data_IF_555612514755
#
_entry.id   IF_555612514755
#
_cell.length_a   1.000
_cell.length_b   1.000
_cell.length_c   1.000
_cell.angle_alpha   90.00
_cell.angle_beta   90.00
_cell.angle_gamma   90.00
#
_symmetry.space_group_name_H-M   'P 1'
#
loop_
_entity.id
_entity.type
_entity.pdbx_description
1 polymer ?
#
# COMPACT_ATOMS: atom_id res chain seq x y z
N UNK A 1 -33.54 -8.22 21.90
CA UNK A 1 -31.90 -8.96 21.96
C UNK A 1 -30.47 -8.06 22.07
N UNK A 2 -30.27 -7.45 23.24
CA UNK A 2 -28.99 -7.46 23.96
C UNK A 2 -28.28 -8.06 23.32
N UNK A 3 -27.26 -6.78 22.74
CA UNK A 3 -25.86 -6.51 22.50
C UNK A 3 -24.95 -7.41 23.39
N UNK A 4 -24.33 -8.35 22.81
CA UNK A 4 -23.26 -9.16 23.96
C UNK A 4 -22.34 -8.28 24.44
N UNK A 5 -21.66 -7.88 25.39
CA UNK A 5 -20.81 -6.99 25.87
C UNK A 5 -19.83 -6.78 25.21
N UNK A 6 -19.09 -5.48 24.96
CA UNK A 6 -17.37 -5.39 24.68
C UNK A 6 -16.87 -6.40 24.70
N UNK A 7 -16.08 -6.88 23.59
CA UNK A 7 -14.55 -7.42 23.16
C UNK A 7 -14.01 -6.31 24.16
N UNK A 8 -13.84 -6.06 25.65
CA UNK A 8 -12.44 -5.78 25.65
C UNK A 8 -11.58 -7.01 25.34
N UNK A 9 -10.75 -6.37 24.31
CA UNK A 9 -9.43 -7.02 24.27
C UNK A 9 -8.62 -6.66 25.38
N UNK A 10 -8.97 -8.38 26.32
CA UNK A 10 -7.73 -8.64 26.77
C UNK A 10 -8.02 -10.06 26.26
N UNK A 11 -7.06 -10.22 25.77
CA UNK A 11 -6.02 -11.22 25.05
C UNK A 11 -5.14 -10.91 23.24
N UNK A 12 -4.33 -10.21 23.59
CA UNK A 12 -3.20 -10.51 22.76
C UNK A 12 -2.09 -11.41 23.09
N UNK A 13 -2.14 -12.76 23.31
CA UNK A 13 -0.92 -13.13 23.90
C UNK A 13 0.56 -12.95 23.12
N UNK A 14 1.30 -13.14 24.13
CA UNK A 14 3.04 -12.92 23.26
C UNK A 14 3.23 -13.96 22.19
N UNK A 15 3.46 -13.40 21.49
CA UNK A 15 5.15 -13.69 20.51
C UNK A 15 6.24 -13.44 20.78
N UNK A 16 6.34 -15.08 21.33
CA UNK A 16 7.86 -15.43 21.10
C UNK A 16 8.38 -15.81 19.84
N UNK A 17 9.00 -15.52 19.15
CA UNK A 17 9.93 -15.65 18.33
C UNK A 17 9.41 -14.89 17.44
N UNK A 18 9.85 -13.40 17.19
CA UNK A 18 10.10 -12.20 16.30
C UNK A 18 10.79 -12.68 15.20
N UNK A 19 10.04 -13.10 13.68
CA UNK A 19 10.88 -13.57 12.83
C UNK A 19 12.25 -11.49 12.57
N UNK A 20 13.59 -11.28 12.47
CA UNK A 20 14.31 -10.32 12.89
C UNK A 20 13.59 -9.46 11.86
N UNK A 21 13.17 -9.24 10.99
CA UNK A 21 12.44 -8.56 9.75
C UNK A 21 10.86 -8.39 9.74
N UNK A 22 10.14 -8.70 11.20
CA UNK A 22 8.86 -8.48 11.40
C UNK A 22 8.52 -7.19 12.24
N UNK A 23 7.62 -6.85 12.53
CA UNK A 23 7.48 -5.18 13.29
C UNK A 23 7.27 -5.79 14.82
N UNK A 24 8.44 -5.43 15.74
CA UNK A 24 8.38 -5.72 16.96
C UNK A 24 7.17 -4.77 17.71
N UNK A 25 6.27 -3.69 17.35
CA UNK A 25 5.53 -2.91 17.65
C UNK A 25 3.99 -2.58 17.21
N UNK A 26 3.96 -3.29 15.94
CA UNK A 26 2.85 -3.53 15.37
C UNK A 26 2.35 -4.85 14.82
N UNK A 27 0.78 -5.09 14.88
CA UNK A 27 0.32 -6.18 14.58
C UNK A 27 -1.52 -5.94 13.83
N UNK A 28 -1.58 -6.53 12.62
CA UNK A 28 -2.91 -6.41 12.53
C UNK A 28 -3.69 -7.18 12.89
N UNK A 29 -4.76 -6.28 13.15
CA UNK A 29 -6.11 -6.92 14.34
C UNK A 29 -6.72 -7.43 13.81
N UNK A 30 -7.06 -9.20 13.94
CA UNK A 30 -8.41 -9.67 13.00
C UNK A 30 -9.51 -9.13 13.27
N UNK A 31 -10.92 -10.14 12.47
CA UNK A 31 -12.51 -9.78 12.81
C UNK A 31 -13.16 -8.42 11.63
N UNK A 32 -12.25 -7.75 11.55
CA UNK A 32 -12.92 -6.74 10.99
C UNK A 32 -12.77 -6.97 9.55
N UNK A 33 -11.74 -7.94 8.40
CA UNK A 33 -12.32 -7.89 6.99
C UNK A 33 -12.26 -10.07 6.73
N UNK A 34 -12.89 -10.37 6.07
CA UNK A 34 -12.99 -11.71 5.83
C UNK A 34 -11.98 -12.18 5.42
N UNK A 35 -10.11 -11.39 4.79
CA UNK A 35 -9.09 -11.25 4.55
C UNK A 35 -8.45 -12.04 5.89
N UNK A 36 -9.03 -12.08 7.24
CA UNK A 36 -8.14 -11.83 8.71
C UNK A 36 -9.25 -11.94 9.04
N UNK A 37 -10.48 -13.00 9.23
CA UNK A 37 -11.37 -13.19 10.21
C UNK A 37 -11.26 -13.37 11.64
N UNK A 38 -10.12 -14.13 11.90
CA UNK A 38 -10.21 -14.51 13.19
C UNK A 38 -8.28 -14.82 13.44
N UNK A 39 -7.73 -15.29 14.70
CA UNK A 39 -6.88 -15.34 14.80
C UNK A 39 -6.23 -16.61 14.52
N UNK A 40 -4.97 -16.91 13.99
CA UNK A 40 -4.44 -18.27 13.53
C UNK A 40 -5.26 -18.56 11.96
N UNK A 41 -5.85 -17.77 11.61
CA UNK A 41 -6.55 -18.04 10.22
C UNK A 41 -5.03 -18.08 8.88
N UNK A 42 -5.27 -19.10 8.02
CA UNK A 42 -4.20 -19.18 7.27
C UNK A 42 -4.15 -18.15 5.91
N UNK A 43 -3.51 -18.49 5.53
CA UNK A 43 -3.31 -17.69 4.32
C UNK A 43 -4.56 -17.72 2.79
N UNK A 44 -4.78 -16.44 2.24
CA UNK A 44 -6.07 -16.70 1.73
C UNK A 44 -5.54 -16.14 0.03
N UNK A 45 -6.60 -16.32 -0.68
CA UNK A 45 -6.54 -15.30 -2.07
C UNK A 45 -7.43 -14.44 -2.33
N UNK A 46 -6.59 -12.74 -2.52
CA UNK A 46 -7.66 -11.67 -2.95
C UNK A 46 -8.62 -12.32 -3.90
N UNK A 47 -10.00 -11.42 -3.83
CA UNK A 47 -11.39 -11.68 -4.40
C UNK A 47 -10.96 -11.30 -6.42
N UNK A 48 -11.13 -11.83 -6.86
CA UNK A 48 -11.32 -11.81 -8.57
C UNK A 48 -11.57 -10.15 -9.18
N UNK A 49 -12.18 -9.72 -8.38
CA UNK A 49 -13.28 -8.09 -8.49
C UNK A 49 -12.27 -6.96 -7.64
N UNK A 50 -12.03 -5.94 -7.89
CA UNK A 50 -11.53 -5.15 -7.19
C UNK A 50 -13.11 -4.19 -6.56
N UNK A 51 -12.82 -5.00 -5.01
CA UNK A 51 -12.93 -4.53 -3.60
C UNK A 51 -14.93 -4.60 -3.52
N UNK A 52 -14.93 -5.37 -2.35
CA UNK A 52 -16.10 -4.88 -1.59
C UNK A 52 -15.15 -5.40 -0.12
N UNK A 53 -15.09 -4.65 0.77
CA UNK A 53 -14.18 -5.02 2.05
C UNK A 53 -14.57 -6.37 2.75
N UNK A 54 -15.64 -6.70 2.80
CA UNK A 54 -16.25 -7.91 3.40
C UNK A 54 -15.86 -7.99 4.42
N UNK A 55 -17.00 -6.93 5.51
CA UNK A 55 -16.32 -7.17 6.92
C UNK A 55 -17.16 -8.54 7.19
N UNK A 56 -16.66 -8.62 8.57
CA UNK A 56 -16.75 -9.40 9.30
C UNK A 56 -18.12 -9.09 10.08
N UNK A 57 -17.92 -7.93 10.89
CA UNK A 57 -19.02 -7.85 12.20
C UNK A 57 -19.74 -6.68 11.71
N UNK A 58 -19.08 -6.20 10.63
CA UNK A 58 -19.99 -4.38 10.19
C UNK A 58 -20.70 -4.51 9.08
N UNK A 59 -21.96 -3.77 8.92
CA UNK A 59 -22.49 -3.63 7.50
C UNK A 59 -21.86 -2.07 6.66
N UNK A 60 -21.19 -1.49 7.18
CA UNK A 60 -20.57 -0.13 6.56
C UNK A 60 -19.58 0.05 6.94
N UNK A 61 -18.48 1.07 6.51
CA UNK A 61 -17.75 1.75 6.83
C UNK A 61 -17.40 2.36 8.18
N UNK A 62 -18.39 3.30 8.40
CA UNK A 62 -18.86 4.41 9.50
C UNK A 62 -18.48 3.36 10.64
N UNK A 63 -19.93 2.00 10.33
CA UNK A 63 -19.61 1.51 11.51
C UNK A 63 -17.95 0.16 11.87
N UNK A 64 -17.68 -0.07 10.67
CA UNK A 64 -16.55 -0.54 10.95
C UNK A 64 -15.36 0.32 11.69
N UNK A 65 -15.17 1.63 11.09
CA UNK A 65 -14.17 2.75 11.67
C UNK A 65 -14.74 2.82 12.96
N UNK A 66 -15.91 3.41 13.46
CA UNK A 66 -16.10 2.90 14.42
C UNK A 66 -15.89 2.16 15.97
N UNK A 67 -16.13 0.63 15.01
CA UNK A 67 -15.73 -0.49 16.08
C UNK A 67 -13.82 -0.51 16.31
N UNK A 68 -13.14 0.15 15.39
CA UNK A 68 -11.52 0.51 15.50
C UNK A 68 -11.30 1.04 16.63
N UNK A 69 -10.38 0.43 17.89
CA UNK A 69 -9.88 1.01 18.91
C UNK A 69 -9.21 2.41 18.75
N UNK A 70 -8.98 3.16 19.72
CA UNK A 70 -8.95 4.38 19.85
C UNK A 70 -7.21 4.40 19.08
N UNK A 71 -6.38 3.50 19.86
CA UNK A 71 -4.89 3.67 19.94
C UNK A 71 -4.87 1.84 18.55
N UNK A 72 -5.74 1.91 17.57
CA UNK A 72 -5.54 1.29 16.47
C UNK A 72 -5.81 2.26 15.46
N UNK A 73 -5.31 1.55 13.93
CA UNK A 73 -5.50 2.28 12.81
C UNK A 73 -6.17 1.75 11.94
N UNK A 74 -6.86 1.65 10.83
CA UNK A 74 -7.22 1.86 9.29
C UNK A 74 -6.50 2.26 8.48
N UNK A 75 -5.39 1.09 8.08
CA UNK A 75 -4.21 1.10 6.86
C UNK A 75 -4.87 0.43 5.55
N UNK A 76 -5.10 1.15 4.82
CA UNK A 76 -5.64 0.90 3.43
C UNK A 76 -4.39 0.68 2.34
N UNK A 77 -3.84 -0.22 1.89
CA UNK A 77 -2.95 -0.37 0.58
C UNK A 77 -3.92 -0.70 -0.89
N UNK A 78 -3.33 0.03 -1.43
CA UNK A 78 -3.99 -0.13 -3.40
C UNK A 78 -2.78 -0.21 -3.91
N UNK A 79 -2.81 -1.35 -4.54
CA UNK A 79 -2.08 -1.62 -5.86
C UNK A 79 -2.25 -0.82 -6.95
N UNK A 80 -0.92 -0.56 -7.59
CA UNK A 80 -1.02 0.40 -8.61
C UNK A 80 -1.77 -0.61 -9.70
N UNK A 81 -1.99 0.26 -10.64
CA UNK A 81 -2.94 -0.32 -11.80
C UNK A 81 -1.87 -1.07 -12.70
N UNK A 82 -2.33 -1.83 -13.84
CA UNK A 82 -0.99 -2.13 -15.00
C UNK A 82 -0.11 -0.74 -15.48
N UNK A 83 1.30 -1.63 -15.07
CA UNK A 83 2.36 -0.50 -16.06
C UNK A 83 3.01 -0.91 -16.99
N UNK A 84 3.66 -0.36 -18.35
CA UNK A 84 4.55 -1.04 -19.40
C UNK A 84 5.02 -2.22 -18.95
N UNK A 85 6.03 -2.43 -17.88
CA UNK A 85 6.41 -3.75 -16.92
C UNK A 85 5.60 -4.60 -16.95
N UNK A 86 4.40 -4.80 -16.30
CA UNK A 86 3.06 -6.01 -16.23
C UNK A 86 2.96 -6.36 -17.80
N UNK A 87 2.63 -5.22 -18.50
CA UNK A 87 2.18 -5.60 -20.13
C UNK A 87 3.34 -6.50 -20.64
N UNK A 88 4.38 -5.97 -20.82
CA UNK A 88 5.95 -6.68 -20.93
C UNK A 88 6.02 -8.47 -20.56
N UNK A 89 5.62 -8.64 -19.03
CA UNK A 89 6.05 -10.14 -18.63
C UNK A 89 4.92 -10.69 -18.94
N UNK A 90 3.48 -9.90 -19.31
CA UNK A 90 2.87 -11.23 -19.75
C UNK A 90 2.93 -11.54 -21.33
N UNK A 91 3.69 -10.54 -21.97
CA UNK A 91 3.85 -10.83 -23.80
C UNK A 91 4.89 -11.61 -23.47
N UNK A 92 6.35 -11.74 -22.66
CA UNK A 92 7.41 -12.43 -22.42
C UNK A 92 7.25 -13.38 -22.05
N UNK A 93 6.24 -13.84 -21.09
CA UNK A 93 6.49 -14.48 -20.23
C UNK A 93 7.28 -14.44 -19.01
N UNK A 94 7.33 -14.79 -18.00
CA UNK A 94 7.53 -14.80 -16.60
C UNK A 94 9.18 -14.82 -16.83
N UNK A 95 9.20 -16.64 -17.08
CA UNK A 95 11.15 -16.90 -17.57
C UNK A 95 11.97 -16.41 -18.00
N UNK A 96 11.32 -15.53 -18.95
CA UNK A 96 12.24 -14.45 -20.28
C UNK A 96 11.85 -13.27 -19.68
N UNK A 97 11.13 -12.57 -18.78
CA UNK A 97 11.37 -11.51 -18.84
C UNK A 97 12.16 -11.59 -17.44
N UNK A 98 12.50 -12.29 -16.34
CA UNK A 98 13.22 -12.28 -15.69
C UNK A 98 14.58 -12.56 -15.78
N UNK A 99 14.97 -13.58 -17.04
CA UNK A 99 16.48 -13.41 -17.70
C UNK A 99 16.66 -12.25 -18.03
N UNK A 100 15.87 -11.67 -19.48
CA UNK A 100 16.34 -11.12 -20.12
C UNK A 100 15.84 -9.42 -20.02
N UNK A 101 14.47 -9.96 -19.83
CA UNK A 101 13.50 -8.19 -20.60
C UNK A 101 13.67 -7.23 -19.72
N UNK A 102 13.15 -8.44 -18.33
CA UNK A 102 13.24 -6.87 -16.99
C UNK A 102 14.59 -6.09 -16.70
N UNK A 103 15.75 -6.84 -17.31
CA UNK A 103 17.31 -6.26 -17.81
C UNK A 103 17.17 -4.74 -18.01
N UNK A 104 16.55 -4.55 -19.41
CA UNK A 104 16.36 -3.80 -20.18
C UNK A 104 15.67 -2.46 -20.13
N UNK A 105 15.48 -1.46 -20.77
CA UNK A 105 14.76 -0.03 -20.19
C UNK A 105 13.50 -0.09 -21.03
N UNK A 106 13.20 -0.76 -21.81
CA UNK A 106 12.01 -1.25 -22.97
C UNK A 106 12.38 -1.55 -24.33
N UNK A 107 11.23 -1.56 -24.93
CA UNK A 107 11.61 -2.54 -27.01
C UNK A 107 10.51 -1.47 -27.54
N UNK A 108 10.02 -2.11 -28.80
CA UNK A 108 9.06 -1.33 -29.70
C UNK A 108 7.66 -1.11 -29.12
N UNK A 109 7.69 -1.98 -27.98
CA UNK A 109 6.03 -2.30 -27.16
C UNK A 109 6.03 -0.94 -25.98
N UNK A 110 7.17 -0.97 -25.59
CA UNK A 110 7.41 0.30 -24.42
C UNK A 110 8.59 0.59 -23.64
N UNK A 111 8.23 1.35 -23.04
CA UNK A 111 9.25 1.38 -21.30
C UNK A 111 8.73 1.11 -20.46
N UNK A 112 9.65 -0.08 -19.91
CA UNK A 112 9.38 -0.27 -18.77
C UNK A 112 10.04 -0.12 -17.20
N UNK A 113 11.35 0.68 -18.13
CA UNK A 113 12.07 1.85 -16.66
C UNK A 113 11.45 2.65 -15.91
N UNK A 114 11.21 2.91 -14.79
CA UNK A 114 10.44 3.52 -13.95
C UNK A 114 8.69 3.60 -14.64
N UNK A 115 8.32 2.19 -14.91
CA UNK A 115 6.84 2.29 -15.66
C UNK A 115 6.62 2.95 -15.42
N UNK A 116 5.46 3.62 -16.90
CA UNK A 116 4.27 4.32 -16.14
C UNK A 116 3.34 3.35 -16.61
N UNK A 117 2.06 4.30 -16.49
CA UNK A 117 0.73 3.15 -16.76
C UNK A 117 0.66 2.74 -18.20
N UNK A 118 0.05 1.93 -18.64
CA UNK A 118 -0.55 1.52 -19.66
C UNK A 118 -1.86 2.30 -19.76
N UNK A 119 -2.23 2.16 -21.07
CA UNK A 119 -3.80 3.01 -21.46
C UNK A 119 -4.75 1.78 -20.46
N UNK A 120 -4.62 0.74 -20.26
CA UNK A 120 -5.62 -0.39 -19.80
C UNK A 120 -5.12 -0.12 -18.01
N UNK A 121 -3.71 0.17 -17.85
CA UNK A 121 -3.89 0.81 -16.39
C UNK A 121 -4.34 2.16 -15.84
N UNK A 122 -4.52 2.89 -16.81
CA UNK A 122 -5.32 4.18 -16.24
C UNK A 122 -6.69 3.70 -16.51
N UNK A 123 -7.14 3.19 -17.01
CA UNK A 123 -8.65 2.73 -17.01
C UNK A 123 -8.82 1.68 -15.89
N UNK A 124 -7.73 0.95 -15.38
CA UNK A 124 -8.43 0.15 -14.13
C UNK A 124 -8.23 1.19 -12.75
N UNK A 125 -7.25 2.09 -12.69
CA UNK A 125 -7.14 3.11 -11.53
C UNK A 125 -7.86 3.88 -11.48
N UNK A 126 -8.72 4.63 -12.65
CA UNK A 126 -9.81 5.05 -12.74
C UNK A 126 -11.08 4.45 -12.48
N UNK A 127 -10.96 3.18 -12.56
CA UNK A 127 -12.14 1.91 -12.42
C UNK A 127 -12.14 2.39 -10.31
N UNK A 128 -10.85 1.94 -10.48
CA UNK A 128 -10.47 2.09 -8.65
C UNK A 128 -11.46 3.62 -7.83
N UNK A 129 -11.82 4.76 -8.68
CA UNK A 129 -12.54 5.92 -7.97
C UNK A 129 -13.62 5.59 -7.75
N UNK A 130 -14.19 4.29 -7.99
CA UNK A 130 -15.45 4.08 -7.20
C UNK A 130 -15.43 3.91 -6.11
N UNK A 131 -14.52 2.88 -5.59
CA UNK A 131 -13.84 2.34 -4.29
C UNK A 131 -13.38 3.74 -3.30
N UNK A 132 -12.40 4.44 -4.06
CA UNK A 132 -11.73 5.63 -3.07
C UNK A 132 -12.91 6.20 -3.17
N UNK A 133 -13.93 6.65 -3.60
CA UNK A 133 -14.79 7.66 -3.64
C UNK A 133 -16.05 7.29 -2.41
N UNK A 134 -16.54 6.12 -2.32
CA UNK A 134 -17.17 5.33 -1.30
C UNK A 134 -16.51 5.25 0.03
N UNK A 135 -15.14 5.55 0.20
CA UNK A 135 -14.39 5.60 1.37
C UNK A 135 -14.29 6.94 1.84
N UNK A 136 -14.29 7.93 1.03
CA UNK A 136 -14.39 9.53 1.65
C UNK A 136 -15.67 9.53 1.51
N UNK A 137 -16.79 8.90 1.29
CA UNK A 137 -18.08 9.64 1.17
C UNK A 137 -18.07 9.07 2.81
N UNK A 138 -17.66 8.21 3.18
CA UNK A 138 -18.16 7.64 4.47
C UNK A 138 -17.34 8.02 5.31
N UNK A 139 -16.19 8.31 5.00
CA UNK A 139 -14.99 8.59 6.23
C UNK A 139 -14.00 9.64 6.33
N UNK A 140 -14.74 10.48 5.01
CA UNK A 140 -14.21 11.15 4.68
C UNK A 140 -12.38 11.08 4.41
N UNK A 141 -12.05 12.35 3.74
CA UNK A 141 -10.61 12.01 3.14
C UNK A 141 -9.46 11.91 4.02
N UNK A 142 -8.60 10.32 4.17
CA UNK A 142 -7.84 9.69 4.78
C UNK A 142 -6.70 11.10 5.41
N UNK A 143 -6.47 10.70 6.29
CA UNK A 143 -5.68 11.73 7.24
C UNK A 143 -4.04 12.04 7.00
N UNK A 144 -4.07 10.51 6.17
CA UNK A 144 -2.72 10.68 5.57
C UNK A 144 -2.16 9.89 4.23
N UNK A 145 -1.82 10.37 3.72
CA UNK A 145 -2.08 9.60 2.26
C UNK A 145 -0.69 9.54 1.78
N UNK A 146 0.06 8.41 1.25
CA UNK A 146 1.29 7.96 0.99
C UNK A 146 1.16 7.58 -0.60
N UNK A 147 2.35 7.21 -0.88
CA UNK A 147 2.91 6.83 -1.99
C UNK A 147 4.04 6.14 -2.24
N UNK A 148 4.32 5.25 -2.94
CA UNK A 148 6.19 4.82 -3.38
C UNK A 148 5.87 5.66 -4.56
N UNK A 149 7.39 6.20 -4.39
CA UNK A 149 7.86 7.14 -5.49
C UNK A 149 7.73 6.63 -7.03
N UNK A 150 7.93 5.34 -7.43
CA UNK A 150 7.90 4.71 -8.62
C UNK A 150 6.26 5.26 -9.56
N UNK A 151 6.93 5.99 -10.50
CA UNK A 151 5.77 6.70 -11.52
C UNK A 151 4.36 5.82 -11.76
N UNK A 152 4.25 4.68 -11.67
CA UNK A 152 2.89 3.81 -11.54
C UNK A 152 2.42 4.30 -10.75
N UNK A 153 2.87 4.29 -9.62
CA UNK A 153 2.13 4.11 -8.15
C UNK A 153 1.46 5.90 -8.21
N UNK A 154 2.07 6.97 -8.83
CA UNK A 154 1.60 8.18 -8.45
C UNK A 154 1.11 8.31 -9.52
N UNK A 155 0.68 7.93 -10.81
CA UNK A 155 -0.08 7.64 -11.83
C UNK A 155 -1.76 7.00 -11.31
N UNK A 156 -1.39 5.89 -10.51
CA UNK A 156 -2.30 5.03 -10.15
C UNK A 156 -3.05 5.96 -9.17
N UNK A 157 -2.41 6.48 -7.89
CA UNK A 157 -2.96 7.77 -7.28
C UNK A 157 -3.89 9.16 -8.37
N UNK A 158 -3.22 9.46 -9.46
CA UNK A 158 -3.85 10.87 -9.48
C UNK A 158 -5.07 10.12 -10.42
N UNK A 159 -5.41 8.74 -11.01
CA UNK A 159 -6.12 8.40 -11.84
C UNK A 159 -7.36 8.19 -11.23
N UNK A 160 -6.84 7.37 -9.90
CA UNK A 160 -8.04 6.88 -8.82
C UNK A 160 -8.59 7.90 -8.12
N UNK A 161 -7.88 9.27 -7.78
CA UNK A 161 -8.09 10.35 -7.07
C UNK A 161 -8.63 11.60 -7.47
N UNK A 162 -8.20 11.84 -9.11
CA UNK A 162 -8.94 13.17 -9.94
C UNK A 162 -10.92 13.07 -9.94
N UNK A 163 -11.33 11.43 -9.88
CA UNK A 163 -12.56 11.82 -10.30
C UNK A 163 -13.56 12.40 -8.37
N UNK A 164 -12.26 11.56 -7.51
CA UNK A 164 -12.85 11.58 -5.96
C UNK A 164 -12.53 13.43 -5.29
N UNK A 165 -11.55 13.75 -6.30
CA UNK A 165 -11.41 15.28 -5.90
C UNK A 165 -12.46 16.41 -6.15
N UNK A 166 -12.97 16.00 -7.28
CA UNK A 166 -14.51 16.89 -7.30
C UNK A 166 -15.24 17.21 -6.45
N UNK A 167 -15.02 16.29 -5.37
CA UNK A 167 -16.06 16.20 -3.86
C UNK A 167 -14.95 16.38 -2.55
N UNK A 168 -14.03 17.18 -2.74
CA UNK A 168 -12.74 17.42 -1.81
C UNK A 168 -12.62 19.04 -2.02
N UNK A 169 -13.09 19.46 -0.62
CA UNK A 169 -13.17 20.85 0.13
C UNK A 169 -11.75 21.80 -0.46
N UNK A 170 -10.68 20.80 0.36
CA UNK A 170 -9.27 21.17 0.43
C UNK A 170 -8.61 21.47 -1.28
N UNK A 171 -8.08 22.63 -1.34
CA UNK A 171 -7.31 22.96 -2.67
C UNK A 171 -6.15 22.29 -3.03
N UNK A 172 -5.34 21.36 -1.96
CA UNK A 172 -4.34 20.65 -1.82
C UNK A 172 -4.46 19.32 -1.56
N UNK A 173 -4.11 18.15 -2.33
CA UNK A 173 -4.11 16.95 -1.97
C UNK A 173 -2.44 16.47 -1.52
N UNK A 174 -2.18 16.53 -0.36
CA UNK A 174 -0.86 16.22 0.26
C UNK A 174 -0.92 14.41 0.09
N UNK A 175 0.01 14.17 -1.19
CA UNK A 175 0.88 13.08 -1.22
C UNK A 175 2.28 13.00 -0.40
N UNK A 176 2.90 12.18 0.59
CA UNK A 176 3.36 11.69 1.48
C UNK A 176 4.83 10.60 0.51
N UNK A 177 5.35 11.07 -0.43
CA UNK A 177 6.50 9.70 -1.46
C UNK A 177 7.67 9.25 -0.48
N UNK A 178 7.75 8.16 -0.03
CA UNK A 178 8.57 6.77 0.70
C UNK A 178 9.33 5.86 -0.14
N UNK A 179 10.55 5.76 0.10
CA UNK A 179 11.15 5.24 -0.90
C UNK A 179 11.19 4.14 -0.04
N UNK A 180 11.01 3.75 1.10
CA UNK A 180 10.63 2.67 1.94
C UNK A 180 9.31 1.78 1.35
N UNK A 181 8.60 2.26 0.48
CA UNK A 181 7.29 1.56 0.13
C UNK A 181 7.50 1.32 -1.10
N UNK A 182 8.65 1.11 -2.14
CA UNK A 182 8.95 0.64 -3.77
C UNK A 182 9.04 -0.44 -3.24
N UNK A 183 8.20 -1.04 -4.69
CA UNK A 183 8.86 -2.51 -4.98
C UNK A 183 9.85 -3.38 -5.02
N UNK A 184 10.49 -4.94 -4.75
CA UNK A 184 11.55 -5.36 -5.08
C UNK A 184 12.64 -4.21 -5.76
N UNK A 185 13.41 -4.14 -4.76
CA UNK A 185 14.57 -3.18 -5.63
C UNK A 185 15.46 -4.08 -6.49
N UNK A 186 16.29 -3.49 -7.19
CA UNK A 186 17.66 -3.88 -8.23
C UNK A 186 17.12 -4.85 -9.06
N UNK A 187 18.50 -5.12 -10.05
CA UNK A 187 18.22 -5.75 -11.88
C UNK A 187 17.23 -5.42 -12.71
N UNK A 188 15.74 -5.21 -12.42
CA UNK A 188 14.76 -5.38 -12.55
C UNK A 188 14.90 -3.56 -13.23
N UNK A 189 14.67 -3.39 -14.40
CA UNK A 189 14.94 -1.40 -14.42
C UNK A 189 13.38 -1.05 -14.54
N UNK A 190 12.65 -1.56 -14.51
CA UNK A 190 10.77 -1.19 -13.55
C UNK A 190 11.36 -0.50 -12.33
N UNK A 191 12.24 -1.14 -11.33
CA UNK A 191 12.46 -0.93 -9.66
C UNK A 191 13.27 -0.26 -9.64
N UNK A 192 13.73 0.58 -10.92
CA UNK A 192 14.90 2.18 -11.03
C UNK A 192 14.04 3.44 -10.59
N UNK A 193 14.15 3.91 -10.21
CA UNK A 193 13.25 5.56 -9.76
C UNK A 193 14.09 6.37 -11.42
N UNK A 194 13.19 7.30 -12.16
CA UNK A 194 13.98 8.59 -12.14
C UNK A 194 14.23 9.73 -11.77
N UNK A 195 15.31 10.31 -12.24
CA UNK A 195 15.78 11.54 -11.29
C UNK A 195 14.39 12.25 -10.18
N UNK A 196 14.73 12.78 -9.07
CA UNK A 196 13.74 13.51 -8.05
C UNK A 196 13.59 14.57 -9.32
N UNK A 197 14.07 15.33 -9.59
CA UNK A 197 13.90 16.40 -10.48
C UNK A 197 12.97 16.42 -11.72
N UNK A 198 12.76 15.04 -12.33
CA UNK A 198 12.17 14.54 -13.15
C UNK A 198 10.51 13.80 -12.86
N UNK A 199 10.38 13.59 -11.58
CA UNK A 199 9.42 13.08 -11.50
C UNK A 199 8.27 14.28 -10.96
N UNK A 200 9.20 15.39 -9.98
CA UNK A 200 8.84 16.88 -9.68
C UNK A 200 8.17 17.54 -10.97
N UNK A 201 8.79 17.77 -11.72
CA UNK A 201 8.61 18.39 -12.87
C UNK A 201 6.90 17.69 -13.58
N UNK A 202 7.01 16.65 -13.74
CA UNK A 202 5.49 16.31 -13.97
C UNK A 202 4.47 16.06 -13.34
N UNK A 203 4.54 15.91 -11.54
CA UNK A 203 3.57 15.79 -11.14
C UNK A 203 3.19 16.53 -9.87
N UNK A 204 4.13 16.91 -9.62
CA UNK A 204 4.07 18.17 -8.33
C UNK A 204 3.16 19.27 -9.30
N UNK A 205 1.96 19.32 -8.09
CA UNK A 205 1.44 20.28 -8.78
C UNK A 205 -0.12 19.60 -9.77
N UNK A 206 -0.24 19.04 -9.97
CA UNK A 206 -0.72 18.24 -10.88
C UNK A 206 -2.49 18.41 -10.66
N UNK A 207 -2.93 18.63 -11.33
CA UNK A 207 -4.09 19.28 -11.40
C UNK A 207 -5.59 17.97 -11.10
N UNK A 208 -6.24 17.72 -9.90
CA UNK A 208 -6.65 16.90 -9.62
C UNK A 208 -8.64 17.38 -9.42
N UNK A 209 -9.06 17.76 -10.58
CA UNK A 209 -10.33 18.58 -10.13
C UNK A 209 -10.66 19.73 -9.79
N UNK A 210 -10.83 19.84 -8.89
CA UNK A 210 -11.11 21.15 -8.04
C UNK A 210 -9.73 21.77 -6.99
N UNK A 211 -9.09 20.38 -6.69
CA UNK A 211 -7.94 20.53 -5.76
C UNK A 211 -6.49 20.21 -6.85
N UNK A 212 -5.20 20.47 -6.56
CA UNK A 212 -3.91 20.34 -6.94
C UNK A 212 -3.09 19.02 -5.93
N UNK A 213 -2.41 18.27 -6.80
CA UNK A 213 -1.51 17.06 -6.34
C UNK A 213 -0.46 17.70 -5.74
N UNK A 214 0.26 17.62 -4.35
CA UNK A 214 1.29 18.00 -3.69
C UNK A 214 1.94 17.22 -3.04
N UNK A 215 3.39 17.05 -3.56
CA UNK A 215 4.60 15.85 -3.58
C UNK A 215 4.85 16.46 -2.06
N UNK A 216 5.19 15.16 -0.97
CA UNK A 216 6.01 15.47 -0.10
C UNK A 216 6.95 14.52 0.22
N UNK A 217 8.10 14.93 -0.66
CA UNK A 217 9.22 13.73 -0.17
C UNK A 217 9.93 13.88 0.85
N UNK A 218 10.87 12.76 1.20
CA UNK A 218 11.91 12.61 2.14
C UNK A 218 13.04 13.83 2.77
N UNK A 219 13.40 14.26 3.91
CA UNK A 219 14.31 15.16 3.75
C UNK A 219 15.51 14.93 3.35
N UNK A 220 15.99 16.04 2.49
CA UNK A 220 17.44 15.36 1.67
C UNK A 220 17.46 14.38 0.31
N UNK A 221 15.88 14.27 0.49
CA UNK A 221 15.56 13.37 -1.27
C UNK A 221 16.67 13.05 -2.09
N UNK A 222 17.48 11.81 -2.83
CA UNK A 222 18.59 12.28 -3.43
C UNK A 222 18.35 12.10 -5.07
N UNK A 223 18.71 13.12 -5.99
CA UNK A 223 18.37 13.04 -7.41
C UNK A 223 18.90 11.70 -7.98
N UNK A 224 19.76 11.24 -8.12
CA UNK A 224 19.75 10.32 -8.88
C UNK A 224 19.01 9.02 -7.67
N UNK A 225 18.36 7.46 -8.12
CA UNK A 225 18.21 6.70 -7.53
C UNK A 225 19.74 5.72 -6.71
N UNK A 226 19.76 6.02 -5.75
CA UNK A 226 20.51 5.64 -4.74
C UNK A 226 20.20 4.04 -4.07
N UNK A 227 19.31 3.62 -4.66
CA UNK A 227 19.08 2.23 -3.50
C UNK A 227 18.25 1.23 -4.86
N UNK A 228 18.59 1.30 -6.36
CA UNK A 228 18.98 0.29 -6.80
C UNK A 228 19.91 -0.16 -7.27
N UNK A 229 20.17 -1.44 -7.68
CA UNK A 229 21.77 -2.15 -8.47
C UNK A 229 20.76 -2.68 -9.19
N UNK A 230 22.00 -2.26 -10.55
CA UNK A 230 21.84 -3.44 -11.49
C UNK A 230 22.65 -5.11 -11.44
N UNK A 231 22.84 -5.26 -10.47
CA UNK A 231 23.79 -6.41 -10.08
C UNK A 231 23.33 -7.18 -8.77
N UNK A 232 22.66 -6.39 -8.07
CA UNK A 232 21.78 -7.38 -6.65
C UNK A 232 20.44 -6.92 -7.13
N UNK A 233 19.47 -8.07 -6.78
CA UNK A 233 18.06 -8.18 -6.64
C UNK A 233 17.48 -8.25 -5.53
N UNK A 234 17.00 -7.48 -4.35
CA UNK A 234 16.69 -7.25 -3.03
C UNK A 234 16.55 -8.66 -2.95
N UNK A 235 16.97 -9.26 -1.89
CA UNK A 235 16.10 -10.60 -0.98
C UNK A 235 14.32 -10.71 -0.26
N UNK A 236 13.79 -11.80 -0.17
CA UNK A 236 13.12 -11.15 0.77
C UNK A 236 13.29 -10.85 2.01
N UNK A 237 14.63 -11.03 2.72
CA UNK A 237 14.77 -10.54 3.80
C UNK A 237 15.08 -9.10 4.22
N UNK A 238 15.96 -8.55 2.84
CA UNK A 238 15.92 -7.33 2.52
C UNK A 238 14.37 -6.41 2.53
N UNK A 239 13.26 -6.59 1.81
CA UNK A 239 12.69 -6.44 1.77
C UNK A 239 11.46 -6.42 2.75
N UNK A 240 11.89 -7.32 3.21
CA UNK A 240 10.71 -7.46 4.86
C UNK A 240 11.26 -6.51 5.81
N UNK A 241 12.43 -6.62 5.63
CA UNK A 241 13.60 -5.18 6.58
C UNK A 241 12.97 -3.73 6.38
N UNK A 242 12.71 -3.39 5.01
CA UNK A 242 12.78 -2.41 4.93
C UNK A 242 11.31 -1.60 4.90
N UNK A 243 10.39 -3.06 4.65
CA UNK A 243 8.89 -2.18 4.66
C UNK A 243 8.62 -2.32 6.03
N UNK A 244 9.13 -2.93 7.01
CA UNK A 244 8.68 -3.41 8.06
C UNK A 244 9.58 -1.58 9.05
N UNK A 245 10.73 -1.36 8.67
CA UNK A 245 11.09 0.36 9.08
C UNK A 245 9.95 1.11 8.67
N UNK A 246 9.62 1.17 7.35
CA UNK A 246 8.88 2.38 7.18
C UNK A 246 7.51 2.21 7.63
N UNK A 247 7.00 1.21 7.45
CA UNK A 247 5.33 0.59 8.27
C UNK A 247 5.76 1.36 9.81
N UNK A 248 6.41 1.06 10.18
CA UNK A 248 7.02 0.94 11.60
C UNK A 248 6.86 2.92 11.66
N UNK A 249 7.91 3.62 10.67
CA UNK A 249 7.52 5.04 11.04
C UNK A 249 6.38 5.54 10.08
N UNK A 250 5.54 5.05 9.13
CA UNK A 250 4.00 5.59 9.24
C UNK A 250 3.33 5.51 10.34
N UNK A 251 3.08 4.44 10.99
CA UNK A 251 2.39 3.61 12.05
C UNK A 251 2.72 4.28 13.55
N UNK A 252 4.02 5.05 13.84
CA UNK A 252 4.36 5.67 15.06
C UNK A 252 3.75 7.23 14.84
N UNK A 253 3.12 7.34 13.56
CA UNK A 253 2.21 8.75 13.68
C UNK A 253 1.03 9.09 13.70
N UNK A 254 0.40 10.22 14.47
CA UNK A 254 -1.17 9.66 15.58
C UNK A 254 -2.15 9.40 14.42
N UNK A 255 -1.68 9.88 12.73
CA UNK A 255 -3.03 9.59 12.21
C UNK A 255 -3.71 7.98 12.13
N UNK A 256 -5.09 8.01 12.15
CA UNK A 256 -5.27 6.58 12.38
C UNK A 256 -6.62 5.92 11.03
N UNK A 257 -6.64 7.41 10.27
CA UNK A 257 -6.87 6.48 8.81
C UNK A 257 -5.80 6.72 7.44
N UNK A 258 -5.67 5.71 6.89
CA UNK A 258 -4.11 6.43 6.20
C UNK A 258 -4.17 4.61 5.02
N UNK A 259 -3.63 6.14 3.98
CA UNK A 259 -4.25 5.28 2.38
C UNK A 259 -2.54 5.19 1.69
N UNK A 260 -2.02 3.72 1.79
CA UNK A 260 -0.88 4.02 0.78
C UNK A 260 -0.84 3.28 -0.71
N UNK A 261 -0.78 3.86 -1.85
CA UNK A 261 -0.37 3.33 -3.00
C UNK A 261 0.99 3.04 -2.98
N UNK A 262 0.89 1.66 -3.67
CA UNK A 262 1.82 0.67 -3.40
C UNK A 262 2.28 -0.27 -4.64
N UNK A 263 2.66 -1.81 -4.26
CA UNK A 263 2.88 -2.71 -5.14
C UNK A 263 2.56 -4.08 -4.71
N UNK A 264 2.70 -5.15 -5.59
CA UNK A 264 2.42 -6.60 -5.04
C UNK A 264 3.57 -6.63 -3.73
N UNK A 265 4.99 -6.85 -3.70
CA UNK A 265 5.73 -7.51 -2.80
C UNK A 265 6.12 -6.78 -1.85
N UNK A 266 5.91 -5.35 -2.20
CA UNK A 266 5.75 -4.68 -0.93
C UNK A 266 4.49 -4.90 0.16
N UNK A 267 2.98 -4.88 -0.67
CA UNK A 267 1.91 -5.38 0.17
C UNK A 267 2.08 -6.97 0.76
N UNK A 268 3.09 -7.89 -0.22
CA UNK A 268 3.64 -8.89 1.00
C UNK A 268 4.20 -8.51 1.76
N UNK A 269 5.29 -8.01 2.05
CA UNK A 269 6.41 -7.80 3.01
C UNK A 269 5.49 -6.51 4.06
N UNK A 270 4.15 -5.99 3.51
CA UNK A 270 3.47 -5.33 4.45
C UNK A 270 2.59 -6.41 5.40
N UNK A 271 2.18 -7.26 4.89
CA UNK A 271 1.36 -8.55 5.59
C UNK A 271 2.24 -9.25 6.24
N UNK A 272 3.75 -9.41 6.22
CA UNK A 272 4.73 -10.16 6.88
C UNK A 272 5.17 -9.32 7.93
N UNK A 273 5.44 -8.00 7.57
CA UNK A 273 5.17 -6.86 8.71
C UNK A 273 4.60 -6.65 9.88
N UNK A 274 3.33 -6.85 9.90
CA UNK A 274 1.85 -6.62 10.51
C UNK A 274 1.77 -7.74 11.13
N UNK A 275 2.24 -8.89 10.78
CA UNK A 275 2.31 -10.38 11.53
C UNK A 275 0.49 -11.19 10.72
N UNK A 276 0.04 -10.53 9.66
CA UNK A 276 -1.43 -10.69 9.01
C UNK A 276 -0.49 -11.81 8.07
N UNK A 277 -1.61 -13.13 7.77
CA UNK A 277 -1.47 -13.98 6.97
C UNK A 277 -1.45 -13.49 5.40
N UNK A 278 -0.45 -14.16 4.25
CA UNK A 278 -0.54 -14.19 3.07
C UNK A 278 -1.74 -13.66 2.49
N UNK A 279 -1.97 -12.65 1.75
CA UNK A 279 -3.00 -12.40 0.62
C UNK A 279 -2.72 -13.25 -0.75
N UNK A 280 -2.46 -13.79 -1.66
CA UNK A 280 -2.04 -13.71 -2.64
C UNK A 280 -3.08 -13.12 -4.00
N UNK A 281 -2.19 -12.86 -5.03
CA UNK A 281 -2.94 -12.59 -6.00
C UNK A 281 -4.09 -11.43 -6.15
N UNK A 282 -3.58 -10.16 -5.25
CA UNK A 282 -3.90 -8.89 -5.44
C UNK A 282 -3.98 -8.12 -6.73
N UNK A 283 -5.02 -8.16 -7.48
CA UNK A 283 -5.33 -7.45 -8.70
C UNK A 283 -4.60 -5.76 -8.96
N UNK A 284 -4.56 -5.79 -10.16
CA UNK A 284 -3.55 -4.93 -10.07
C UNK A 284 -4.86 -3.51 -9.90
N UNK A 285 -4.58 -2.71 -9.14
CA UNK A 285 -5.23 -2.05 -8.83
C UNK A 285 -6.65 -2.22 -7.65
N UNK A 286 -6.03 -3.58 -7.15
CA UNK A 286 -6.69 -3.71 -6.24
C UNK A 286 -6.14 -3.67 -4.61
N UNK A 287 -7.42 -3.18 -4.16
CA UNK A 287 -7.36 -3.24 -2.50
C UNK A 287 -7.08 -4.18 -0.97
N UNK A 288 -6.35 -4.00 -0.24
CA UNK A 288 -6.31 -4.66 0.75
C UNK A 288 -6.51 -3.75 1.95
N UNK A 289 -7.02 -3.90 3.26
CA UNK A 289 -7.33 -3.14 3.99
C UNK A 289 -7.43 -4.02 5.63
N UNK A 290 -6.69 -3.13 6.45
CA UNK A 290 -5.88 -3.79 7.52
C UNK A 290 -6.33 -2.87 8.25
N UNK A 291 -7.25 -3.15 10.13
CA UNK A 291 -6.86 -2.82 11.41
C UNK A 291 -5.67 -3.03 11.93
N UNK A 292 -4.67 -1.83 12.23
CA UNK A 292 -3.31 -2.19 12.73
C UNK A 292 -3.55 -1.56 14.49
N UNK A 293 -2.77 -2.36 15.26
CA UNK A 293 -2.70 -2.00 16.60
C UNK A 293 -1.51 -2.36 17.22
N UNK A 294 -1.13 -1.84 18.46
CA UNK A 294 0.35 -1.90 18.96
C UNK A 294 0.08 -3.96 19.86
N UNK A 295 1.38 -4.27 19.57
CA UNK A 295 1.57 -5.34 19.90
C UNK A 295 2.17 -5.26 21.62
N UNK A 296 0.86 -5.73 22.39
CA UNK A 296 1.31 -5.98 23.59
C UNK A 296 2.31 -6.76 24.11
N UNK A 297 3.54 -6.27 24.86
CA UNK A 297 4.49 -6.80 25.61
C UNK A 297 4.07 -7.13 26.97
N UNK A 298 4.31 -8.31 27.48
CA UNK A 298 3.63 -9.56 28.96
C UNK A 298 3.68 -8.09 30.22
N UNK A 299 4.48 -6.99 29.92
CA UNK A 299 4.77 -6.42 30.58
C UNK A 299 4.22 -4.83 31.02
N UNK A 300 3.64 -4.81 30.78
CA UNK A 300 2.47 -3.84 31.14
C UNK A 300 0.96 -4.27 31.61
N UNK A 301 0.88 -5.53 32.00
CA UNK A 301 -0.37 -5.66 32.92
C UNK A 301 -0.21 -5.96 34.36
N UNK A 302 0.20 -4.85 35.62
CA UNK A 302 0.56 -4.68 36.57
C UNK A 302 1.22 -3.58 36.86
N UNK A 303 0.31 -1.99 36.91
CA UNK A 303 0.15 -0.85 38.31
C UNK A 303 -1.35 -0.66 38.14
#
# INVERSE_FOLDING_TARGET
MRFQSAMTVSALLGRALAAQDSSEKYAALPGYFQLYPQEGAGDVTAPPAADPARFVHAQSWEELFASVPSDAKLLILHRHAEGFHNAAERRYGKEAWDDYWSKLDGDEHGIWADAQLTPKGQQQASAASEQVGALVRALGVPERLYSSPLRRCLETFIEAWAPVAQHISEPAIDLHVREGLRETLGVHTCDRRVPHSQAVAVYQGHRLANSTLQLHYEAYYPEPDMLWSPTHRETTEEIHDRVTKALDRILDRPERYIFVTAHSEMMVAALHALHHPKVHHVPNAGFLYLVVGHIQTPTQASV
#
